data_IF_706122025305
#
_entry.id   IF_706122025305
#
_cell.length_a   1.000
_cell.length_b   1.000
_cell.length_c   1.000
_cell.angle_alpha   90.00
_cell.angle_beta   90.00
_cell.angle_gamma   90.00
#
_symmetry.space_group_name_H-M   'P 1'
#
loop_
_entity.id
_entity.type
_entity.pdbx_description
1 polymer ?
#
# COMPACT_ATOMS: atom_id res chain seq x y z
N UNK A 1 -1.82 1.46 -42.80
CA UNK A 1 -1.86 1.59 -41.37
C UNK A 1 -1.29 3.06 -41.06
N UNK A 2 -1.79 4.33 -40.86
CA UNK A 2 -0.97 5.28 -40.46
C UNK A 2 0.06 5.14 -39.79
N UNK A 3 1.52 4.83 -39.28
CA UNK A 3 2.25 4.38 -38.28
C UNK A 3 1.81 5.52 -37.35
N UNK A 4 1.11 5.55 -35.85
CA UNK A 4 0.86 6.61 -34.62
C UNK A 4 2.32 5.56 -33.79
N UNK A 5 3.25 5.44 -34.23
CA UNK A 5 4.36 4.94 -33.12
C UNK A 5 4.85 5.64 -32.71
N UNK A 6 5.21 7.23 -33.40
CA UNK A 6 5.67 8.10 -32.11
C UNK A 6 5.10 9.05 -31.63
N UNK A 7 3.70 8.94 -31.52
CA UNK A 7 2.82 9.41 -30.21
C UNK A 7 3.12 8.33 -29.25
N UNK A 8 3.17 7.35 -29.34
CA UNK A 8 3.52 6.21 -28.02
C UNK A 8 5.03 6.95 -27.69
N UNK A 9 5.96 6.60 -28.47
CA UNK A 9 7.22 6.82 -28.09
C UNK A 9 6.90 8.27 -27.36
N UNK A 10 6.51 9.17 -27.80
CA UNK A 10 6.55 10.26 -26.94
C UNK A 10 5.81 10.45 -25.69
N UNK A 11 4.62 9.85 -25.76
CA UNK A 11 3.66 9.62 -24.40
C UNK A 11 4.63 8.78 -23.64
N UNK A 12 5.24 7.71 -24.01
CA UNK A 12 6.12 6.71 -22.74
C UNK A 12 6.92 7.72 -22.60
N UNK A 13 7.94 8.89 -23.01
CA UNK A 13 8.79 9.69 -22.69
C UNK A 13 7.95 10.51 -21.85
N UNK A 14 7.13 11.00 -21.74
CA UNK A 14 6.05 11.71 -21.13
C UNK A 14 5.87 11.70 -19.81
N UNK A 15 5.88 10.20 -19.74
CA UNK A 15 5.31 9.27 -18.40
C UNK A 15 6.33 9.21 -17.84
N UNK A 16 7.42 8.94 -18.60
CA UNK A 16 8.90 8.23 -17.78
C UNK A 16 9.25 9.48 -17.47
N UNK A 17 9.65 11.02 -17.93
CA UNK A 17 10.08 11.95 -17.45
C UNK A 17 9.34 12.50 -16.22
N UNK A 18 7.93 12.51 -16.24
CA UNK A 18 7.00 13.15 -15.00
C UNK A 18 7.10 11.80 -13.81
N UNK A 19 7.90 10.98 -14.16
CA UNK A 19 8.62 10.19 -12.78
C UNK A 19 8.96 10.75 -11.29
N UNK A 20 8.21 12.36 -11.07
CA UNK A 20 8.40 12.97 -9.72
C UNK A 20 8.28 12.22 -8.72
N UNK A 21 8.77 12.15 -7.63
CA UNK A 21 8.33 11.33 -6.53
C UNK A 21 7.22 12.86 -5.88
N UNK A 22 5.86 11.52 -6.14
CA UNK A 22 4.55 12.28 -5.81
C UNK A 22 4.20 13.16 -5.03
N UNK A 23 5.12 12.62 -3.77
CA UNK A 23 4.97 14.03 -2.51
C UNK A 23 6.85 13.94 -2.34
N UNK A 24 7.05 15.55 -3.14
CA UNK A 24 8.34 15.95 -2.40
C UNK A 24 8.65 16.38 -0.64
N UNK A 25 7.53 16.99 -0.70
CA UNK A 25 7.28 17.31 0.90
C UNK A 25 6.14 16.57 1.78
N UNK A 26 6.41 15.50 1.74
CA UNK A 26 5.42 14.46 2.78
C UNK A 26 5.09 15.53 3.88
N UNK A 27 6.07 15.93 4.50
CA UNK A 27 5.98 16.92 5.65
C UNK A 27 4.49 17.83 5.53
N UNK A 28 5.19 18.61 4.99
CA UNK A 28 3.90 19.54 4.51
C UNK A 28 2.62 19.32 3.88
N UNK A 29 3.14 18.50 3.52
CA UNK A 29 1.08 17.62 2.61
C UNK A 29 0.36 16.88 3.98
N UNK A 30 1.32 16.32 4.84
CA UNK A 30 0.78 15.72 6.12
C UNK A 30 0.08 17.07 6.81
N UNK A 31 0.98 18.19 7.23
CA UNK A 31 -0.24 19.14 7.97
C UNK A 31 -1.19 19.88 7.39
N UNK A 32 -0.71 19.74 5.61
CA UNK A 32 -2.17 20.54 5.45
C UNK A 32 -3.09 19.67 5.34
N UNK A 33 -3.47 18.05 5.35
CA UNK A 33 -3.79 17.17 4.85
C UNK A 33 -5.20 17.04 6.40
N UNK A 34 -3.73 16.50 7.06
CA UNK A 34 -4.59 16.40 8.50
C UNK A 34 -4.62 17.81 9.34
N UNK A 35 -4.97 19.04 9.00
CA UNK A 35 -5.42 19.98 9.78
C UNK A 35 -4.30 20.09 10.81
N UNK A 36 -3.20 20.68 10.54
CA UNK A 36 -2.02 20.81 11.71
C UNK A 36 -1.80 19.74 12.83
N UNK A 37 -2.44 18.51 12.62
CA UNK A 37 -2.85 16.98 13.88
C UNK A 37 -0.66 16.67 13.42
N UNK A 38 -0.38 16.43 14.43
CA UNK A 38 1.16 15.82 14.36
C UNK A 38 0.99 14.22 13.84
N UNK A 39 2.02 14.04 12.98
CA UNK A 39 2.39 13.14 12.26
C UNK A 39 2.71 11.97 13.99
N UNK A 40 2.36 10.63 13.43
CA UNK A 40 2.99 9.91 14.40
C UNK A 40 4.44 9.14 14.09
N UNK A 41 4.77 9.24 15.20
CA UNK A 41 5.88 8.83 15.39
C UNK A 41 6.49 7.22 14.39
N UNK A 42 5.32 6.58 14.63
CA UNK A 42 5.63 5.18 13.91
C UNK A 42 6.00 5.03 12.36
N UNK A 43 5.57 6.64 11.83
CA UNK A 43 5.70 6.78 10.26
C UNK A 43 6.18 7.80 10.13
N UNK A 44 6.60 8.61 11.65
CA UNK A 44 7.88 9.97 11.13
C UNK A 44 9.14 9.51 10.66
N UNK A 45 9.95 8.65 11.09
CA UNK A 45 11.37 7.96 11.02
C UNK A 45 11.34 7.80 9.76
N UNK A 46 10.25 6.69 9.20
CA UNK A 46 9.77 6.68 7.46
C UNK A 46 9.81 7.53 6.87
N UNK A 47 9.35 8.64 7.37
CA UNK A 47 9.74 10.13 6.52
C UNK A 47 10.60 10.83 6.19
N UNK A 48 11.13 11.05 7.43
CA UNK A 48 12.51 11.71 7.48
C UNK A 48 13.75 11.14 6.84
N UNK A 49 13.59 9.74 7.13
CA UNK A 49 14.46 8.61 6.09
C UNK A 49 14.51 9.41 4.77
N UNK A 50 13.20 9.36 4.22
CA UNK A 50 13.04 9.12 2.62
C UNK A 50 13.24 10.64 2.27
N UNK A 51 12.98 12.13 3.17
CA UNK A 51 13.61 13.12 3.15
C UNK A 51 15.23 13.26 2.98
N UNK A 52 16.02 12.50 3.90
CA UNK A 52 17.26 12.55 4.02
C UNK A 52 18.24 11.26 2.79
N UNK A 53 17.72 10.08 2.27
CA UNK A 53 18.10 9.58 2.17
C UNK A 53 18.60 9.49 0.32
N UNK A 54 18.71 11.01 -0.01
CA UNK A 54 19.32 11.26 -1.06
C UNK A 54 20.95 11.27 -0.95
N UNK A 55 21.42 10.86 0.11
CA UNK A 55 22.44 10.50 0.25
C UNK A 55 22.73 8.39 0.41
N UNK A 56 22.16 8.13 -0.51
CA UNK A 56 22.36 7.08 -0.59
C UNK A 56 22.26 5.48 0.18
N UNK A 57 21.98 5.60 1.43
CA UNK A 57 21.37 4.47 2.43
C UNK A 57 20.30 3.97 1.74
N UNK A 58 19.88 3.19 0.66
CA UNK A 58 18.34 2.57 0.30
C UNK A 58 18.27 1.32 1.25
N UNK A 59 18.94 1.24 2.24
CA UNK A 59 18.63 -0.66 2.61
C UNK A 59 17.83 0.05 4.16
N UNK A 60 16.22 0.66 4.11
CA UNK A 60 16.04 1.04 4.77
C UNK A 60 14.84 -0.42 5.52
N UNK A 61 14.50 -0.86 4.64
CA UNK A 61 13.62 -2.42 4.23
C UNK A 61 14.62 -2.98 4.28
N UNK A 62 14.90 -4.03 5.76
CA UNK A 62 15.45 -4.91 6.11
C UNK A 62 14.09 -6.16 5.30
N UNK A 63 14.51 -6.76 4.17
CA UNK A 63 14.11 -8.04 3.36
C UNK A 63 14.70 -9.57 4.08
N UNK A 64 14.25 -9.34 4.98
CA UNK A 64 14.21 -10.81 6.27
C UNK A 64 12.98 -11.88 6.23
N UNK A 65 12.27 -10.91 5.57
CA UNK A 65 11.12 -11.85 5.03
C UNK A 65 11.06 -13.14 4.45
N UNK A 66 10.59 -13.92 4.88
CA UNK A 66 10.97 -15.91 4.56
C UNK A 66 10.37 -15.79 3.04
N UNK A 67 11.27 -15.67 2.02
CA UNK A 67 10.36 -15.69 0.73
C UNK A 67 10.45 -17.31 0.60
N UNK A 68 10.05 -18.59 1.42
CA UNK A 68 9.67 -19.55 0.68
C UNK A 68 8.00 -19.87 1.24
N UNK A 69 7.30 -20.13 0.14
CA UNK A 69 6.12 -20.18 0.08
C UNK A 69 5.78 -20.97 1.38
N UNK A 70 4.88 -19.95 2.10
CA UNK A 70 4.22 -20.94 2.83
C UNK A 70 2.71 -21.28 2.46
N UNK A 71 2.24 -22.79 2.15
CA UNK A 71 1.14 -23.05 1.91
C UNK A 71 0.09 -23.02 3.12
N UNK A 72 -0.40 -21.95 3.50
CA UNK A 72 -1.54 -21.98 4.73
C UNK A 72 -3.27 -22.44 4.03
N UNK A 73 -2.89 -23.41 4.70
CA UNK A 73 -4.63 -24.25 4.39
C UNK A 73 -5.40 -23.84 5.59
N UNK A 74 -6.57 -22.95 4.95
CA UNK A 74 -7.24 -22.26 6.08
C UNK A 74 -8.57 -23.01 6.04
N UNK A 75 -8.86 -24.11 7.42
CA UNK A 75 -9.60 -24.66 7.61
C UNK A 75 -11.06 -23.76 7.41
N UNK A 76 -11.79 -23.88 6.62
CA UNK A 76 -13.30 -23.33 7.04
C UNK A 76 -13.96 -24.28 8.20
N UNK A 77 -14.36 -23.37 9.26
CA UNK A 77 -15.51 -24.30 9.86
C UNK A 77 -16.64 -24.11 10.15
N UNK A 78 -17.24 -25.03 9.00
CA UNK A 78 -18.42 -24.99 8.47
C UNK A 78 -19.54 -25.00 9.90
N UNK A 79 -19.92 -24.65 10.33
CA UNK A 79 -20.90 -24.58 11.75
C UNK A 79 -21.99 -25.08 11.03
N UNK A 80 -21.85 -26.45 11.05
CA UNK A 80 -22.82 -27.05 11.11
C UNK A 80 -24.57 -26.54 11.73
N UNK A 81 -25.48 -26.03 11.24
CA UNK A 81 -26.41 -25.77 11.85
C UNK A 81 -27.10 -26.82 11.78
N UNK A 82 -27.08 -27.58 12.95
CA UNK A 82 -28.13 -28.46 13.50
C UNK A 82 -29.59 -27.58 14.04
N UNK A 83 -30.56 -27.62 12.97
CA UNK A 83 -31.75 -27.05 12.97
C UNK A 83 -31.90 -27.66 14.57
N UNK A 84 -32.01 -26.53 15.26
CA UNK A 84 -32.57 -26.86 16.59
C UNK A 84 -34.07 -26.16 16.38
N UNK A 85 -35.02 -27.08 15.86
CA UNK A 85 -36.13 -27.24 15.89
C UNK A 85 -36.67 -26.97 17.51
N UNK A 86 -36.88 -26.18 17.47
CA UNK A 86 -37.69 -25.75 18.63
C UNK A 86 -39.52 -25.62 17.97
N UNK A 87 -39.92 -26.28 18.62
CA UNK A 87 -41.27 -26.82 17.78
C UNK A 87 -41.78 -25.67 18.69
N UNK A 88 -42.49 -24.81 18.00
CA UNK A 88 -43.30 -23.00 18.40
C UNK A 88 -44.52 -23.95 18.97
N UNK A 89 -44.31 -23.50 20.28
CA UNK A 89 -45.63 -24.01 21.67
C UNK A 89 -46.43 -23.23 21.14
N UNK A 90 -47.50 -24.13 20.45
CA UNK A 90 -48.76 -23.53 20.31
C UNK A 90 -49.30 -23.84 21.56
N UNK A 91 -50.23 -22.44 21.99
CA UNK A 91 -50.71 -22.05 23.20
C UNK A 91 -50.99 -20.69 23.41
#
# INVERSE_FOLDING_TARGET
MKSNFAVFVVFSLLLVANLSCARKDLGGYWKNMMKEQPMPQAIKDLVEDSQASDTGKKDLFTRDFDVKPNVILYHTHVVSMKQKQKPFLQN
#
